data_IF_721009930507
#
_entry.id   IF_721009930507
#
_cell.length_a   1.000
_cell.length_b   1.000
_cell.length_c   1.000
_cell.angle_alpha   90.00
_cell.angle_beta   90.00
_cell.angle_gamma   90.00
#
_symmetry.space_group_name_H-M   'P 1'
#
loop_
_entity.id
_entity.type
_entity.pdbx_description
1 polymer ?
#
# COMPACT_ATOMS: atom_id res chain seq x y z
N UNK A 1 -3.80 -51.52 12.75
CA UNK A 1 -4.47 -50.34 12.83
C UNK A 1 -6.06 -50.08 11.49
N UNK A 2 -7.21 -50.29 12.34
CA UNK A 2 -8.58 -50.52 11.55
C UNK A 2 -8.31 -49.84 10.27
N UNK A 3 -9.06 -49.97 9.43
CA UNK A 3 -9.27 -49.58 7.85
C UNK A 3 -10.40 -47.92 8.05
N UNK A 4 -10.69 -48.14 8.94
CA UNK A 4 -11.85 -46.95 9.13
C UNK A 4 -10.93 -45.91 9.66
N UNK A 5 -9.84 -46.10 10.60
CA UNK A 5 -8.94 -45.09 10.98
C UNK A 5 -8.43 -44.17 10.32
N UNK A 6 -7.41 -45.29 9.24
CA UNK A 6 -6.85 -44.62 7.88
C UNK A 6 -7.49 -44.35 7.35
N UNK A 7 -8.86 -43.88 6.76
CA UNK A 7 -9.48 -43.11 5.72
C UNK A 7 -9.58 -41.38 6.57
N UNK A 8 -9.83 -42.00 7.84
CA UNK A 8 -10.19 -40.43 8.68
C UNK A 8 -9.20 -39.86 8.65
N UNK A 9 -7.70 -39.84 8.69
CA UNK A 9 -6.38 -39.48 8.69
C UNK A 9 -6.22 -38.57 7.33
N UNK A 10 -6.25 -39.65 6.67
CA UNK A 10 -6.22 -39.03 5.08
C UNK A 10 -7.22 -37.70 4.80
N UNK A 11 -8.57 -37.94 5.29
CA UNK A 11 -9.86 -36.52 5.49
C UNK A 11 -9.17 -35.74 6.25
N UNK A 12 -8.43 -35.77 7.47
CA UNK A 12 -8.06 -34.47 8.30
C UNK A 12 -6.56 -33.99 7.42
N UNK A 13 -5.73 -34.78 7.03
CA UNK A 13 -4.91 -34.39 6.19
C UNK A 13 -5.18 -33.37 5.23
N UNK A 14 -6.02 -33.89 3.99
CA UNK A 14 -6.73 -33.23 3.02
C UNK A 14 -7.28 -32.06 3.04
N UNK A 15 -8.31 -31.66 4.39
CA UNK A 15 -8.82 -30.86 4.88
C UNK A 15 -7.52 -29.66 5.35
N UNK A 16 -6.55 -30.35 5.93
CA UNK A 16 -5.12 -29.32 6.55
C UNK A 16 -5.12 -28.64 5.38
N UNK A 17 -4.17 -29.28 4.40
CA UNK A 17 -3.30 -28.75 2.95
C UNK A 17 -4.51 -28.22 2.17
N UNK A 18 -6.13 -28.28 2.62
CA UNK A 18 -6.76 -26.79 1.82
C UNK A 18 -7.05 -25.81 2.28
N UNK A 19 -7.01 -25.69 3.79
CA UNK A 19 -6.37 -24.68 4.70
C UNK A 19 -5.37 -23.99 4.44
N UNK A 20 -4.57 -24.63 4.34
CA UNK A 20 -3.45 -24.16 3.98
C UNK A 20 -2.83 -23.61 2.85
N UNK A 21 -3.30 -24.22 1.41
CA UNK A 21 -3.22 -23.58 0.21
C UNK A 21 -4.27 -22.25 0.48
N UNK A 22 -5.75 -22.28 0.99
CA UNK A 22 -6.63 -20.99 1.02
C UNK A 22 -5.86 -20.03 1.98
N UNK A 23 -4.66 -20.12 2.76
CA UNK A 23 -3.76 -19.49 3.65
C UNK A 23 -2.31 -19.10 2.96
N UNK A 24 -2.63 -19.32 1.55
CA UNK A 24 -1.27 -18.64 0.72
C UNK A 24 -1.43 -17.21 0.86
N UNK A 25 -0.76 -17.32 1.76
CA UNK A 25 -0.61 -15.12 2.27
C UNK A 25 -0.28 -14.40 1.01
N UNK A 26 -1.44 -13.81 0.60
CA UNK A 26 -1.39 -12.42 -0.05
C UNK A 26 0.02 -11.61 0.11
N UNK A 27 1.26 -12.27 -0.64
CA UNK A 27 2.67 -11.31 0.06
C UNK A 27 1.93 -10.24 -0.02
N UNK A 28 2.64 -9.62 1.49
CA UNK A 28 2.48 -8.02 1.27
C UNK A 28 2.95 -7.15 0.40
N UNK A 29 4.10 -7.42 -0.81
CA UNK A 29 5.04 -6.92 -1.87
C UNK A 29 3.73 -6.80 -3.06
N UNK A 30 2.33 -7.57 -2.63
CA UNK A 30 2.00 -7.67 -4.05
C UNK A 30 0.85 -6.33 -3.73
N UNK A 31 0.46 -5.52 -2.83
CA UNK A 31 -0.62 -4.90 -2.57
C UNK A 31 -0.29 -3.42 -3.28
N UNK A 32 0.67 -3.00 -3.33
CA UNK A 32 1.13 -1.72 -3.71
C UNK A 32 1.97 -1.54 -5.12
N UNK A 33 2.15 -0.76 -6.08
CA UNK A 33 2.90 -0.36 -7.26
C UNK A 33 4.14 0.56 -6.59
N UNK A 34 5.20 -0.23 -7.16
CA UNK A 34 6.45 0.49 -6.35
C UNK A 34 7.25 1.53 -7.83
N UNK A 35 6.54 1.48 -8.86
CA UNK A 35 6.88 2.43 -9.75
C UNK A 35 5.76 3.38 -10.61
N UNK A 36 5.70 4.45 -11.04
CA UNK A 36 4.74 5.22 -11.85
C UNK A 36 4.90 5.13 -13.06
N UNK A 37 3.41 5.15 -13.86
CA UNK A 37 3.27 4.26 -14.78
C UNK A 37 3.86 5.97 -15.54
N UNK A 38 4.18 6.07 -16.22
CA UNK A 38 4.32 7.22 -17.58
C UNK A 38 3.62 7.33 -18.20
N UNK A 39 2.57 8.61 -18.47
CA UNK A 39 3.33 9.88 -18.01
C UNK A 39 2.56 10.26 -16.77
N UNK A 40 2.59 9.97 -15.67
CA UNK A 40 1.89 11.08 -14.35
C UNK A 40 2.68 11.64 -14.00
N UNK A 41 3.68 12.22 -14.40
CA UNK A 41 4.25 14.23 -14.27
C UNK A 41 3.37 14.79 -13.05
N UNK A 42 2.25 14.81 -13.28
CA UNK A 42 1.21 15.78 -12.86
C UNK A 42 1.72 16.26 -11.17
N UNK A 43 2.19 17.50 -11.44
CA UNK A 43 2.66 18.24 -9.56
C UNK A 43 1.38 18.36 -9.27
N UNK A 44 1.34 17.99 -7.53
CA UNK A 44 0.07 18.55 -7.09
C UNK A 44 0.51 18.76 -5.86
N UNK A 45 -0.60 19.57 -4.76
CA UNK A 45 -0.16 19.91 -3.95
C UNK A 45 -0.24 18.88 -2.30
N UNK A 46 0.49 18.60 -1.66
CA UNK A 46 0.08 17.89 -0.71
C UNK A 46 0.64 18.36 1.00
N UNK A 47 -0.05 17.45 1.95
CA UNK A 47 0.57 17.80 3.37
C UNK A 47 0.69 17.04 4.17
N UNK A 48 2.06 17.16 5.04
CA UNK A 48 2.13 15.85 6.11
C UNK A 48 2.93 16.87 7.12
N UNK A 49 2.70 17.78 7.63
CA UNK A 49 2.95 18.39 8.66
C UNK A 49 3.79 19.45 8.11
N UNK A 50 3.74 19.75 7.00
CA UNK A 50 4.08 21.04 5.97
C UNK A 50 3.53 20.76 4.71
N UNK A 51 3.36 21.97 3.62
CA UNK A 51 2.92 22.05 2.92
C UNK A 51 4.10 21.61 1.64
N UNK A 52 3.97 20.70 0.98
CA UNK A 52 4.93 20.82 -0.28
C UNK A 52 4.18 20.21 -1.60
N UNK A 53 5.18 20.68 -2.76
CA UNK A 53 5.27 19.66 -4.41
C UNK A 53 5.73 18.43 -4.38
N UNK A 54 4.42 17.46 -5.25
CA UNK A 54 5.43 16.20 -5.42
C UNK A 54 4.47 15.82 -6.50
N UNK A 55 4.51 14.92 -7.06
CA UNK A 55 4.32 14.06 -8.27
C UNK A 55 2.53 13.22 -7.74
N UNK A 56 1.56 13.26 -8.43
CA UNK A 56 0.73 12.74 -7.99
C UNK A 56 0.37 11.09 -7.53
N UNK A 57 1.03 10.64 -8.66
CA UNK A 57 1.44 9.14 -8.20
C UNK A 57 2.21 8.38 -7.02
N UNK A 58 2.90 9.10 -7.11
CA UNK A 58 4.05 9.17 -5.91
C UNK A 58 3.64 9.34 -4.57
N UNK A 59 2.62 10.44 -4.24
CA UNK A 59 1.50 10.46 -3.44
C UNK A 59 0.61 9.05 -3.35
N UNK A 60 0.38 8.49 -4.20
CA UNK A 60 -0.91 6.80 -4.75
C UNK A 60 0.21 5.62 -4.06
N UNK A 61 1.05 5.79 -4.57
CA UNK A 61 2.53 4.88 -4.21
C UNK A 61 2.66 4.70 -2.17
N UNK A 62 2.93 6.11 -2.04
CA UNK A 62 3.36 6.21 -0.82
C UNK A 62 2.41 6.01 0.29
N UNK A 63 0.92 6.69 -0.07
CA UNK A 63 -0.25 6.00 0.69
C UNK A 63 -0.37 4.85 0.83
N UNK A 64 -0.13 3.83 -0.35
CA UNK A 64 -0.57 2.70 -0.51
C UNK A 64 0.56 2.39 0.38
N UNK A 65 1.56 2.34 0.57
CA UNK A 65 2.50 1.60 1.75
C UNK A 65 2.29 2.15 2.92
N UNK A 66 2.29 3.15 3.30
CA UNK A 66 1.51 3.63 4.77
C UNK A 66 0.18 2.71 5.10
N UNK A 67 -0.69 2.87 4.19
CA UNK A 67 -1.81 1.66 4.75
C UNK A 67 -1.68 0.69 5.15
N UNK A 68 -0.97 0.01 4.33
CA UNK A 68 -0.58 -1.35 4.46
C UNK A 68 -0.05 -1.67 5.96
N UNK A 69 0.89 -0.26 5.69
CA UNK A 69 1.49 -0.24 7.51
C UNK A 69 1.21 -0.09 8.59
N UNK A 70 -0.52 0.63 8.87
CA UNK A 70 -1.17 1.07 9.80
C UNK A 70 -0.69 2.46 9.78
N UNK A 71 0.12 3.25 9.11
CA UNK A 71 0.26 4.88 9.20
C UNK A 71 -0.55 5.79 8.89
N UNK A 72 -0.53 6.90 9.34
CA UNK A 72 -1.13 7.80 8.72
C UNK A 72 -1.24 8.11 7.18
N UNK A 73 -1.59 8.43 6.46
CA UNK A 73 -1.13 8.84 4.67
C UNK A 73 -1.34 10.47 4.98
N UNK A 74 -0.61 10.74 3.41
CA UNK A 74 -0.51 12.21 3.15
C UNK A 74 -1.56 12.59 2.97
N UNK A 75 -1.70 13.92 3.03
CA UNK A 75 -3.01 14.40 2.59
C UNK A 75 -3.26 15.17 1.47
N UNK A 76 -3.85 14.85 0.52
CA UNK A 76 -3.69 15.60 -1.14
C UNK A 76 -4.38 17.05 -0.94
N UNK A 77 -4.38 18.21 -1.12
CA UNK A 77 -4.80 19.69 -0.84
C UNK A 77 -4.74 20.15 -1.91
N UNK A 78 -4.96 19.75 -3.34
CA UNK A 78 -4.94 20.43 -4.83
C UNK A 78 -4.20 19.51 -5.68
N UNK A 79 -5.37 19.14 -6.23
CA UNK A 79 -4.39 18.49 -8.06
C UNK A 79 -3.49 19.72 -8.44
N UNK A 80 -3.31 20.50 -8.12
CA UNK A 80 -2.09 21.73 -8.63
C UNK A 80 -1.31 21.39 -7.75
N UNK A 81 -0.03 22.02 -8.22
CA UNK A 81 0.56 22.70 -6.99
C UNK A 81 0.18 24.16 -6.45
N UNK A 82 1.27 23.84 -4.53
CA UNK A 82 0.96 24.65 -3.39
C UNK A 82 1.30 26.14 -3.90
N UNK A 83 0.14 26.42 -3.59
CA UNK A 83 0.67 28.29 -3.43
C UNK A 83 1.01 28.44 -2.32
N UNK A 84 2.19 29.59 -2.01
CA UNK A 84 3.29 29.72 -1.02
C UNK A 84 2.95 31.30 -0.35
N UNK A 85 1.82 31.59 -0.96
CA UNK A 85 1.08 32.54 -0.14
C UNK A 85 -0.13 31.79 0.66
N UNK A 86 -0.34 30.88 0.87
CA UNK A 86 -1.71 30.39 1.45
C UNK A 86 -1.24 29.29 2.13
N UNK A 87 0.14 28.30 1.71
CA UNK A 87 0.06 27.14 2.17
C UNK A 87 1.84 27.05 2.98
N UNK A 88 1.39 27.75 4.24
CA UNK A 88 2.90 27.62 4.95
C UNK A 88 2.38 27.27 6.39
N UNK A 89 3.62 26.47 6.74
CA UNK A 89 4.81 26.61 6.51
C UNK A 89 5.10 25.22 5.02
N UNK A 90 5.67 25.79 4.21
CA UNK A 90 5.96 25.51 3.30
C UNK A 90 7.39 24.38 3.34
N UNK A 91 7.46 23.12 2.71
CA UNK A 91 8.75 22.30 2.86
C UNK A 91 8.90 21.75 1.56
N UNK A 92 10.24 22.15 1.24
CA UNK A 92 10.89 21.01 -0.22
C UNK A 92 10.85 19.70 0.24
N UNK A 93 9.55 19.22 -0.63
CA UNK A 93 9.40 17.76 -0.25
C UNK A 93 11.73 17.06 0.03
N UNK A 94 11.19 15.83 0.39
CA UNK A 94 12.86 15.35 0.37
C UNK A 94 12.79 14.49 -0.70
N UNK A 95 13.75 14.37 -1.86
CA UNK A 95 13.59 13.72 -3.06
C UNK A 95 14.24 12.12 -2.54
N UNK A 96 13.42 10.94 -2.59
CA UNK A 96 13.46 9.73 -1.89
C UNK A 96 14.79 9.41 -2.71
#
# INVERSE_FOLDING_TARGET
MDRSNMKLVAVLLFVFALIQAAFQEATPERLCPNTCPTPDGTMVCAFNGCYFNTELCTIKIFNCARKVKGMSVVKLVSDKQCNNETHTPYCTAVTF
#
